data_IF_596280776872
#
_entry.id   IF_596280776872
#
_cell.length_a   1.000
_cell.length_b   1.000
_cell.length_c   1.000
_cell.angle_alpha   90.00
_cell.angle_beta   90.00
_cell.angle_gamma   90.00
#
_symmetry.space_group_name_H-M   'P 1'
#
loop_
_entity.id
_entity.type
_entity.pdbx_description
1 polymer ?
#
# COMPACT_ATOMS: atom_id res chain seq x y z
N UNK A 1 8.13 28.40 25.23
CA UNK A 1 6.92 27.88 24.62
C UNK A 1 6.67 28.26 23.52
N UNK A 2 6.91 27.26 22.26
CA UNK A 2 6.67 27.25 20.97
C UNK A 2 6.94 26.12 19.77
N UNK A 3 6.76 25.19 20.56
CA UNK A 3 6.64 23.89 19.67
C UNK A 3 5.46 22.63 19.89
N UNK A 4 3.98 23.08 20.18
CA UNK A 4 3.33 22.35 19.72
C UNK A 4 1.80 22.59 18.76
N UNK A 5 2.33 23.81 17.77
CA UNK A 5 1.43 23.75 16.85
C UNK A 5 1.80 22.97 15.53
N UNK A 6 2.95 23.18 15.39
CA UNK A 6 3.47 21.79 13.95
C UNK A 6 3.30 20.45 14.19
N UNK A 7 3.16 19.77 15.29
CA UNK A 7 2.75 18.61 15.36
C UNK A 7 1.44 18.11 14.95
N UNK A 8 0.94 19.19 15.66
CA UNK A 8 -0.81 19.19 15.46
C UNK A 8 -1.33 19.26 13.83
N UNK A 9 -0.54 20.33 13.12
CA UNK A 9 -0.84 20.51 11.74
C UNK A 9 -0.39 19.37 10.77
N UNK A 10 0.70 18.24 11.24
CA UNK A 10 1.42 17.31 10.98
C UNK A 10 -0.09 16.10 11.16
N UNK A 11 0.04 16.08 12.18
CA UNK A 11 -1.66 14.63 12.45
C UNK A 11 -2.56 15.24 11.61
N UNK A 12 -2.94 16.69 11.60
CA UNK A 12 -3.85 16.88 11.00
C UNK A 12 -3.86 16.40 9.03
N UNK A 13 -2.57 16.66 8.85
CA UNK A 13 -2.22 16.31 7.37
C UNK A 13 -2.56 14.71 6.81
N UNK A 14 -2.08 14.23 8.03
CA UNK A 14 -2.06 12.90 7.66
C UNK A 14 -3.16 11.93 7.96
N UNK A 15 -3.53 12.72 9.43
CA UNK A 15 -5.56 11.89 9.16
C UNK A 15 -6.33 12.61 8.08
N UNK A 16 -6.20 13.94 8.01
CA UNK A 16 -6.80 14.56 6.64
C UNK A 16 -6.95 13.64 4.91
N UNK A 17 -5.57 12.83 5.10
CA UNK A 17 -5.52 12.01 3.80
C UNK A 17 -5.91 10.58 3.92
N UNK A 18 -5.98 10.50 5.82
CA UNK A 18 -6.71 8.79 5.94
C UNK A 18 -7.92 9.07 5.89
N UNK A 19 -8.48 10.26 6.38
CA UNK A 19 -10.17 10.68 5.94
C UNK A 19 -10.82 10.51 4.60
N UNK A 20 -9.82 11.12 3.59
CA UNK A 20 -10.24 10.87 2.64
C UNK A 20 -10.07 9.23 2.33
N UNK A 21 -9.87 8.42 2.47
CA UNK A 21 -9.79 7.12 2.27
C UNK A 21 -10.86 6.23 2.52
N UNK A 22 -11.18 6.41 3.77
CA UNK A 22 -11.89 5.78 4.71
C UNK A 22 -13.40 5.65 4.16
N UNK A 23 -14.18 4.60 4.29
CA UNK A 23 -15.70 4.46 3.93
C UNK A 23 -15.83 5.47 5.21
N UNK A 24 -16.82 6.62 4.62
CA UNK A 24 -17.10 7.29 5.85
C UNK A 24 -18.53 6.35 6.38
N UNK A 25 -18.25 5.66 7.82
CA UNK A 25 -19.40 4.88 8.31
C UNK A 25 -20.70 6.30 8.96
N UNK A 26 -21.59 6.43 8.02
CA UNK A 26 -22.71 7.18 8.51
C UNK A 26 -23.33 6.92 10.30
N UNK A 27 -22.93 7.94 10.84
CA UNK A 27 -23.75 8.23 11.85
C UNK A 27 -24.91 7.43 12.18
N UNK A 28 -25.71 6.72 12.67
CA UNK A 28 -26.89 6.61 11.94
C UNK A 28 -27.80 7.62 12.73
N UNK A 29 -28.38 8.40 12.33
CA UNK A 29 -28.72 9.92 13.16
C UNK A 29 -29.71 10.61 11.68
N UNK A 30 -30.57 10.71 11.14
CA UNK A 30 -31.15 11.13 10.16
C UNK A 30 -31.96 10.34 9.02
N UNK A 31 -33.16 10.33 9.30
CA UNK A 31 -34.23 9.79 7.99
C UNK A 31 -33.95 11.23 6.99
N UNK A 32 -33.60 10.70 5.89
CA UNK A 32 -33.07 12.04 4.57
C UNK A 32 -34.30 11.75 3.79
N UNK A 33 -35.41 12.58 3.47
CA UNK A 33 -36.60 12.22 2.98
C UNK A 33 -36.06 11.99 1.27
N UNK A 34 -36.85 11.33 0.89
CA UNK A 34 -36.57 10.56 -0.59
C UNK A 34 -36.80 12.03 -1.83
N UNK A 35 -35.71 12.05 -2.09
CA UNK A 35 -35.68 13.04 -3.45
C UNK A 35 -35.14 12.79 -4.44
N UNK A 36 -35.61 11.86 -5.08
CA UNK A 36 -35.04 11.26 -6.39
C UNK A 36 -35.04 12.32 -7.63
N UNK A 37 -33.41 13.05 -6.95
CA UNK A 37 -33.36 13.67 -8.45
C UNK A 37 -31.92 12.41 -8.52
N UNK A 38 -32.44 12.37 -10.26
CA UNK A 38 -31.39 11.49 -10.69
C UNK A 38 -30.19 12.37 -11.07
N UNK A 39 -29.06 12.16 -10.34
CA UNK A 39 -27.76 12.78 -10.29
C UNK A 39 -27.27 12.29 -11.66
N UNK A 40 -26.93 12.77 -12.38
CA UNK A 40 -25.97 12.04 -13.80
C UNK A 40 -24.96 11.65 -13.02
N UNK A 41 -24.64 10.56 -12.61
CA UNK A 41 -23.47 10.03 -12.38
C UNK A 41 -22.79 9.22 -13.88
N UNK A 42 -21.87 9.87 -14.04
CA UNK A 42 -20.75 8.86 -15.51
C UNK A 42 -20.73 8.54 -15.73
N UNK A 43 -20.70 7.15 -16.38
CA UNK A 43 -20.75 5.97 -16.55
C UNK A 43 -19.70 5.15 -15.49
N UNK A 44 -18.49 6.04 -14.99
CA UNK A 44 -17.50 5.89 -14.00
C UNK A 44 -17.90 5.93 -12.57
N UNK A 45 -19.11 5.97 -11.85
CA UNK A 45 -19.44 6.48 -11.00
C UNK A 45 -19.31 7.46 -9.96
N UNK A 46 -18.68 8.32 -10.63
CA UNK A 46 -18.59 9.29 -9.55
C UNK A 46 -19.73 10.63 -10.22
N UNK A 47 -20.39 11.91 -8.88
CA UNK A 47 -21.38 13.01 -9.08
C UNK A 47 -20.20 14.04 -9.65
N UNK A 48 -20.77 15.05 -9.83
CA UNK A 48 -19.79 15.95 -10.58
C UNK A 48 -19.29 16.86 -9.08
N UNK A 49 -19.90 16.50 -8.15
CA UNK A 49 -19.53 17.30 -6.79
C UNK A 49 -18.33 16.50 -6.26
N UNK A 50 -18.37 14.85 -6.86
CA UNK A 50 -16.93 14.39 -6.20
C UNK A 50 -15.83 14.13 -7.45
N UNK A 51 -16.06 14.78 -8.99
CA UNK A 51 -15.27 14.78 -9.81
C UNK A 51 -13.74 15.30 -9.10
N UNK A 52 -14.14 16.98 -8.43
CA UNK A 52 -12.88 17.75 -8.40
C UNK A 52 -12.07 16.87 -7.18
N UNK A 53 -12.40 15.80 -6.51
CA UNK A 53 -11.46 15.51 -5.25
C UNK A 53 -11.08 14.12 -6.56
N UNK A 54 -11.62 12.93 -7.18
CA UNK A 54 -11.45 12.24 -7.73
C UNK A 54 -10.59 11.56 -8.73
N UNK A 55 -10.84 12.74 -9.58
CA UNK A 55 -10.50 12.68 -11.38
C UNK A 55 -9.77 14.19 -11.41
N UNK A 56 -9.23 13.87 -12.66
CA UNK A 56 -7.86 14.75 -13.11
C UNK A 56 -8.64 15.32 -13.97
N UNK A 57 -8.40 17.04 -13.94
CA UNK A 57 -9.02 18.19 -14.28
C UNK A 57 -8.58 18.38 -15.63
N UNK A 58 -7.80 17.71 -16.39
CA UNK A 58 -7.06 17.99 -17.62
C UNK A 58 -7.45 17.12 -18.97
N UNK A 59 -8.74 17.13 -19.38
CA UNK A 59 -9.14 16.46 -20.75
C UNK A 59 -8.16 16.04 -21.85
N UNK A 60 -6.80 16.88 -21.50
CA UNK A 60 -5.83 16.58 -22.28
C UNK A 60 -4.39 16.59 -21.87
N UNK A 61 -3.41 15.89 -22.68
CA UNK A 61 -2.30 15.30 -21.58
C UNK A 61 -1.73 16.76 -22.12
N UNK A 62 -0.54 17.22 -21.03
CA UNK A 62 0.35 18.43 -21.82
C UNK A 62 1.81 17.97 -21.93
N UNK A 63 2.60 18.52 -22.34
CA UNK A 63 4.09 18.24 -22.92
C UNK A 63 4.80 19.67 -22.81
N UNK A 64 6.05 19.84 -22.53
CA UNK A 64 7.19 20.60 -22.27
C UNK A 64 8.47 20.06 -23.15
N UNK A 65 9.28 20.83 -22.95
CA UNK A 65 11.03 20.37 -23.57
C UNK A 65 11.43 19.28 -22.53
N UNK A 66 10.81 19.19 -21.26
CA UNK A 66 11.42 18.53 -20.23
C UNK A 66 10.34 17.12 -19.29
N UNK A 67 8.96 17.54 -19.69
CA UNK A 67 7.97 16.68 -19.25
C UNK A 67 7.17 16.35 -20.29
N UNK A 68 6.41 15.02 -20.30
CA UNK A 68 5.16 14.22 -21.52
C UNK A 68 4.44 14.30 -20.27
N UNK A 69 3.11 14.21 -20.56
CA UNK A 69 2.11 13.67 -19.53
C UNK A 69 1.62 12.57 -20.76
N UNK A 70 1.05 11.58 -20.47
CA UNK A 70 0.31 10.21 -20.87
C UNK A 70 -1.32 10.34 -20.41
N UNK A 71 -2.14 10.51 -20.87
CA UNK A 71 -3.27 10.13 -20.32
C UNK A 71 -3.82 9.17 -20.42
N UNK A 72 -4.14 8.17 -18.91
CA UNK A 72 -4.38 7.28 -18.57
C UNK A 72 -6.12 7.07 -19.48
N UNK A 73 -6.32 5.72 -19.58
CA UNK A 73 -7.35 5.67 -20.88
C UNK A 73 -8.74 5.53 -20.01
N UNK A 74 -8.40 4.41 -18.64
CA UNK A 74 -9.68 5.36 -17.87
C UNK A 74 -9.59 5.92 -16.50
N UNK A 75 -10.72 6.83 -16.87
CA UNK A 75 -10.97 7.98 -16.09
C UNK A 75 -10.81 7.96 -14.58
N UNK A 76 -10.53 8.91 -13.74
CA UNK A 76 -10.61 9.10 -12.13
C UNK A 76 -9.98 7.60 -11.56
N UNK A 77 -8.84 7.64 -12.32
CA UNK A 77 -8.29 6.07 -11.57
C UNK A 77 -7.24 6.48 -10.31
N UNK A 78 -6.92 7.53 -10.11
CA UNK A 78 -6.31 8.06 -9.28
C UNK A 78 -4.65 7.19 -8.84
N UNK A 79 -3.88 7.13 -9.70
CA UNK A 79 -2.29 6.20 -9.69
C UNK A 79 -2.11 6.74 -8.71
N UNK A 80 -1.32 5.41 -8.11
CA UNK A 80 -0.75 6.10 -6.32
C UNK A 80 0.50 5.25 -6.60
N UNK A 81 0.87 4.14 -6.57
CA UNK A 81 2.10 3.17 -6.33
C UNK A 81 2.67 2.96 -7.58
N UNK A 82 3.98 3.11 -7.84
CA UNK A 82 4.22 2.88 -9.19
C UNK A 82 5.89 2.08 -9.12
N UNK A 83 6.27 0.99 -9.99
CA UNK A 83 7.46 0.38 -10.31
C UNK A 83 7.63 0.15 -11.67
N UNK A 84 8.63 -0.01 -12.26
CA UNK A 84 9.49 -0.43 -13.24
C UNK A 84 9.63 -2.48 -13.38
N UNK A 85 9.76 -3.07 -14.09
CA UNK A 85 9.78 -4.40 -14.88
C UNK A 85 11.54 -3.94 -15.46
N UNK A 86 12.54 -5.12 -15.40
CA UNK A 86 14.00 -4.49 -15.91
C UNK A 86 14.05 -4.18 -17.25
N UNK A 87 13.03 -4.48 -18.18
CA UNK A 87 12.85 -4.02 -19.72
C UNK A 87 11.97 -2.56 -19.49
N UNK A 88 12.02 -1.62 -18.35
CA UNK A 88 11.66 -0.48 -18.29
C UNK A 88 10.02 -0.19 -18.63
N UNK A 89 9.19 -1.01 -18.66
CA UNK A 89 7.66 -1.60 -18.75
C UNK A 89 7.32 -0.63 -17.38
N UNK A 90 6.44 0.35 -17.48
CA UNK A 90 6.22 1.02 -16.16
C UNK A 90 4.76 0.13 -15.34
N UNK A 91 5.09 -0.03 -14.30
CA UNK A 91 3.82 -0.41 -13.57
C UNK A 91 3.22 0.17 -12.46
N UNK A 92 1.34 0.50 -12.28
CA UNK A 92 1.15 1.52 -11.15
C UNK A 92 -0.30 0.91 -11.48
N UNK A 93 -0.68 1.05 -9.71
CA UNK A 93 -2.00 0.96 -9.26
C UNK A 93 -2.75 1.88 -9.46
N UNK A 94 -3.92 1.57 -9.41
CA UNK A 94 -5.73 2.45 -9.93
C UNK A 94 -6.34 2.26 -8.54
N UNK A 95 -5.93 3.77 -7.41
CA UNK A 95 -6.29 3.61 -6.09
C UNK A 95 -8.14 3.15 -5.79
N UNK A 96 -8.79 3.86 -7.54
CA UNK A 96 -10.06 4.20 -7.11
C UNK A 96 -10.89 3.49 -8.13
N UNK A 97 -10.09 2.55 -8.76
CA UNK A 97 -10.52 1.22 -9.48
C UNK A 97 -10.46 -0.39 -8.95
N UNK A 98 -9.22 -0.44 -8.23
CA UNK A 98 -9.09 -1.51 -7.57
C UNK A 98 -7.20 -2.29 -8.77
N UNK A 99 -7.63 -1.96 -10.25
CA UNK A 99 -7.26 -1.93 -11.55
C UNK A 99 -5.68 -2.04 -10.93
N UNK A 100 -4.62 -2.60 -12.16
CA UNK A 100 -3.39 -1.85 -12.37
C UNK A 100 -3.28 -2.22 -13.74
N UNK A 101 -2.31 -1.30 -13.93
CA UNK A 101 -1.69 -0.57 -15.70
C UNK A 101 -0.07 -1.02 -15.78
N UNK A 102 -0.41 -1.01 -17.12
CA UNK A 102 1.37 -1.31 -16.93
C UNK A 102 1.24 0.13 -18.31
N UNK A 103 2.54 1.00 -18.64
CA UNK A 103 2.69 1.66 -19.97
C UNK A 103 4.09 1.15 -20.23
N UNK A 104 3.86 0.85 -21.50
CA UNK A 104 4.77 0.72 -22.15
C UNK A 104 6.02 2.05 -23.11
N UNK A 105 6.86 2.65 -22.48
CA UNK A 105 7.76 3.88 -22.61
C UNK A 105 8.25 4.50 -24.21
N UNK A 106 7.85 2.98 -24.80
CA UNK A 106 8.50 2.38 -26.32
C UNK A 106 7.51 2.69 -27.09
N UNK A 107 6.49 2.34 -27.26
CA UNK A 107 4.97 2.11 -28.04
C UNK A 107 4.25 3.43 -27.22
N UNK A 108 4.89 4.12 -26.08
CA UNK A 108 3.60 4.69 -25.22
C UNK A 108 2.10 5.02 -25.41
N UNK A 109 1.95 3.30 -25.12
CA UNK A 109 0.35 2.49 -24.80
C UNK A 109 0.53 1.91 -23.57
N UNK A 110 -0.72 2.43 -22.86
CA UNK A 110 -1.31 1.76 -21.90
C UNK A 110 -1.57 0.69 -21.77
N UNK A 111 -1.94 -0.72 -21.18
CA UNK A 111 -2.39 -1.72 -20.71
C UNK A 111 -2.98 -1.42 -19.55
N UNK A 112 -4.54 -2.18 -19.05
CA UNK A 112 -5.06 -2.03 -17.69
C UNK A 112 -5.36 -3.41 -17.88
N UNK A 113 -5.38 -4.07 -16.50
CA UNK A 113 -5.83 -4.86 -16.25
C UNK A 113 -6.95 -5.26 -15.01
N UNK A 114 -8.14 -5.22 -15.53
CA UNK A 114 -8.90 -5.39 -14.60
C UNK A 114 -9.36 -6.13 -13.11
N UNK A 115 -9.70 -5.59 -11.98
CA UNK A 115 -9.78 -6.33 -10.99
C UNK A 115 -10.91 -7.24 -10.94
N UNK A 116 -11.77 -7.78 -11.02
CA UNK A 116 -12.96 -8.27 -10.86
C UNK A 116 -13.28 -8.59 -9.35
N UNK A 117 -12.80 -8.80 -8.56
CA UNK A 117 -12.60 -8.72 -6.89
C UNK A 117 -13.32 -8.04 -6.87
N UNK A 118 -12.97 -6.41 -7.01
CA UNK A 118 -12.66 -5.17 -6.73
C UNK A 118 -14.10 -4.53 -7.11
N UNK A 119 -14.33 -4.80 -8.47
CA UNK A 119 -15.67 -4.37 -9.02
C UNK A 119 -16.94 -5.29 -8.15
N UNK A 120 -16.84 -6.96 -7.94
CA UNK A 120 -17.81 -7.30 -7.38
C UNK A 120 -17.87 -7.19 -5.57
N UNK A 121 -17.26 -6.12 -5.49
CA UNK A 121 -17.25 -5.72 -3.68
C UNK A 121 -17.94 -4.58 -3.72
N UNK A 122 -17.20 -3.42 -4.73
CA UNK A 122 -18.11 -2.53 -5.12
C UNK A 122 -19.36 -2.61 -5.61
N UNK A 123 -19.80 -3.70 -6.34
CA UNK A 123 -21.26 -3.72 -6.91
C UNK A 123 -22.15 -4.19 -5.73
N UNK A 124 -21.48 -4.77 -4.59
CA UNK A 124 -22.51 -5.62 -3.60
C UNK A 124 -22.20 -4.41 -2.27
N UNK A 125 -21.43 -3.94 -2.11
CA UNK A 125 -21.57 -2.25 -1.06
C UNK A 125 -22.41 -1.38 -2.00
N UNK A 126 -22.43 -1.16 -3.19
CA UNK A 126 -23.23 -0.33 -3.91
C UNK A 126 -22.23 1.44 -3.55
N UNK A 127 -21.40 1.15 -3.77
CA UNK A 127 -20.54 2.23 -3.33
C UNK A 127 -19.08 1.86 -4.00
N UNK A 128 -18.16 2.94 -4.45
CA UNK A 128 -16.80 3.32 -4.78
C UNK A 128 -16.07 2.99 -3.50
N UNK A 129 -15.20 1.75 -4.18
CA UNK A 129 -13.90 1.51 -3.37
C UNK A 129 -12.99 2.50 -3.41
N UNK A 130 -11.87 2.46 -2.47
CA UNK A 130 -10.66 3.25 -2.37
C UNK A 130 -9.84 2.48 -1.47
N UNK A 131 -8.57 2.35 -1.73
CA UNK A 131 -7.50 1.85 -0.92
C UNK A 131 -6.52 2.82 -1.46
N UNK A 132 -5.34 3.20 0.14
CA UNK A 132 -4.38 3.44 0.25
C UNK A 132 -3.22 2.72 -1.04
N UNK A 133 -2.90 2.47 -1.99
CA UNK A 133 -1.66 1.32 -2.41
C UNK A 133 -0.54 2.43 -2.18
N UNK A 134 -0.29 2.22 -1.22
CA UNK A 134 1.55 3.13 -1.40
C UNK A 134 2.57 2.44 -2.07
N UNK A 135 2.50 1.27 -1.47
CA UNK A 135 3.88 -0.24 -1.90
C UNK A 135 3.69 -1.11 -3.01
N UNK A 136 4.45 -0.75 -3.86
CA UNK A 136 4.37 -1.95 -5.12
C UNK A 136 5.64 -2.07 -5.65
N UNK A 137 5.89 -3.23 -6.10
CA UNK A 137 7.03 -3.78 -6.47
C UNK A 137 6.81 -5.36 -7.32
N UNK A 138 8.05 -5.27 -8.28
CA UNK A 138 7.95 -6.44 -9.44
C UNK A 138 8.97 -7.49 -8.83
N UNK A 139 8.51 -8.76 -8.90
CA UNK A 139 9.37 -10.06 -8.60
C UNK A 139 9.97 -11.20 -9.79
N UNK A 140 11.06 -11.68 -9.42
CA UNK A 140 11.43 -12.08 -10.86
C UNK A 140 11.00 -13.19 -11.80
N UNK A 141 9.50 -13.66 -10.83
CA UNK A 141 8.63 -14.46 -11.64
C UNK A 141 7.52 -13.78 -12.29
N UNK A 142 7.70 -13.10 -12.08
CA UNK A 142 6.76 -12.02 -13.50
C UNK A 142 4.86 -11.69 -12.63
N UNK A 143 5.34 -11.41 -10.95
CA UNK A 143 3.98 -10.71 -11.02
C UNK A 143 4.88 -9.57 -10.38
N UNK A 144 3.73 -8.55 -10.08
CA UNK A 144 3.53 -7.53 -9.77
C UNK A 144 2.87 -7.35 -8.09
N UNK A 145 3.87 -7.22 -7.28
CA UNK A 145 3.08 -7.02 -5.96
C UNK A 145 2.64 -5.42 -5.50
N UNK A 146 1.72 -5.45 -4.95
CA UNK A 146 1.16 -3.86 -4.21
C UNK A 146 0.06 -4.13 -3.04
N UNK A 147 0.22 -3.20 -2.21
CA UNK A 147 -0.39 -2.90 -0.65
C UNK A 147 -1.46 -2.70 -0.89
N UNK A 148 -2.91 -2.93 -0.13
CA UNK A 148 -3.87 -2.60 -0.07
C UNK A 148 -4.33 -2.32 1.57
N UNK A 149 -4.34 -0.91 1.75
CA UNK A 149 -5.27 -0.72 3.00
C UNK A 149 -6.77 -0.78 3.28
N UNK A 150 -7.53 -0.67 2.58
CA UNK A 150 -9.00 -0.84 2.40
C UNK A 150 -9.26 -2.32 2.57
N UNK A 151 -8.74 -3.32 2.82
CA UNK A 151 -8.77 -5.03 2.66
C UNK A 151 -7.51 -5.82 4.14
N UNK A 152 -6.88 -4.91 4.56
CA UNK A 152 -5.63 -5.29 5.20
C UNK A 152 -4.57 -6.43 4.43
N UNK A 153 -4.64 -6.33 3.11
CA UNK A 153 -3.98 -7.15 2.14
C UNK A 153 -2.58 -6.78 1.58
N UNK A 154 -2.46 -7.63 0.75
CA UNK A 154 -1.23 -7.71 -0.26
C UNK A 154 -2.04 -8.27 -1.38
N UNK A 155 -2.05 -7.55 -2.60
CA UNK A 155 -2.16 -8.00 -3.89
C UNK A 155 -1.10 -8.17 -4.47
N UNK A 156 -1.28 -9.49 -5.62
CA UNK A 156 -0.20 -10.31 -6.40
C UNK A 156 -1.06 -10.59 -7.60
N UNK A 157 -0.74 -9.99 -8.97
CA UNK A 157 -1.04 -9.95 -10.00
C UNK A 157 0.38 -10.48 -10.35
N UNK A 158 -0.43 -12.12 -11.05
CA UNK A 158 0.34 -12.73 -12.09
C UNK A 158 0.38 -12.23 -13.95
N UNK A 159 1.82 -11.59 -14.08
CA UNK A 159 1.39 -11.15 -15.84
C UNK A 159 0.96 -12.05 -16.44
N UNK A 160 1.34 -13.55 -16.80
CA UNK A 160 1.58 -14.62 -17.72
C UNK A 160 -0.23 -14.90 -17.28
N UNK A 161 -0.72 -14.89 -16.66
CA UNK A 161 -1.92 -15.36 -16.15
C UNK A 161 -3.12 -14.66 -16.16
N UNK A 162 -2.49 -13.12 -16.29
CA UNK A 162 -3.78 -11.92 -15.86
C UNK A 162 -4.60 -12.18 -14.77
N UNK A 163 -3.91 -12.79 -13.83
CA UNK A 163 -4.73 -13.32 -12.45
C UNK A 163 -4.24 -12.96 -11.47
N UNK A 164 -5.55 -12.17 -10.38
CA UNK A 164 -5.13 -11.55 -9.34
C UNK A 164 -5.52 -12.08 -7.90
N UNK A 165 -4.44 -12.54 -6.95
CA UNK A 165 -4.74 -12.76 -5.55
C UNK A 165 -3.91 -11.99 -4.62
N UNK A 166 -4.98 -12.50 -3.66
CA UNK A 166 -4.42 -11.64 -2.31
C UNK A 166 -4.10 -12.50 -0.73
N UNK A 167 -3.29 -11.70 -0.09
CA UNK A 167 -2.23 -12.29 0.92
C UNK A 167 -2.94 -11.24 2.09
N UNK A 168 -3.89 -11.72 3.20
CA UNK A 168 -4.29 -10.90 4.19
C UNK A 168 -2.92 -10.71 5.31
N UNK A 169 -2.83 -9.69 5.62
CA UNK A 169 -2.16 -9.04 7.10
C UNK A 169 -2.53 -9.94 8.31
N UNK A 170 -1.54 -10.66 8.68
CA UNK A 170 -1.66 -10.95 10.17
C UNK A 170 -2.11 -10.31 11.22
N UNK A 171 -3.11 -9.67 11.48
CA UNK A 171 -4.12 -9.16 12.40
C UNK A 171 -4.37 -9.84 13.68
N UNK A 172 -3.54 -8.76 14.58
CA UNK A 172 -3.89 -9.12 16.03
C UNK A 172 -5.51 -8.92 16.51
N UNK A 173 -5.89 -8.92 17.51
CA UNK A 173 -7.43 -8.06 17.50
C UNK A 173 -7.12 -6.69 18.37
N UNK A 174 -8.09 -6.26 17.92
CA UNK A 174 -8.40 -4.60 18.21
C UNK A 174 -6.98 -3.84 17.59
N UNK A 175 -6.38 -4.20 16.73
CA UNK A 175 -5.16 -3.37 15.40
C UNK A 175 -5.25 -3.23 13.95
N UNK A 176 -6.08 -2.58 13.53
CA UNK A 176 -6.16 -1.97 11.86
C UNK A 176 -4.50 -2.52 11.06
N UNK A 177 -4.88 -2.99 10.17
CA UNK A 177 -2.76 -2.85 9.40
C UNK A 177 -3.31 -1.28 8.56
N UNK A 178 -1.95 -1.32 7.69
CA UNK A 178 -1.76 -0.06 7.22
C UNK A 178 -0.83 -0.98 6.41
N UNK A 179 -1.07 -1.62 5.45
CA UNK A 179 0.48 -1.66 4.84
C UNK A 179 0.92 -0.73 3.48
N UNK A 180 2.18 -0.50 4.09
CA UNK A 180 2.35 1.07 3.33
C UNK A 180 3.73 0.76 2.17
N UNK A 181 4.82 0.56 2.66
CA UNK A 181 6.07 0.03 1.27
C UNK A 181 5.87 -1.07 1.57
N UNK A 182 6.19 -1.72 0.08
CA UNK A 182 6.19 -3.29 0.15
C UNK A 182 7.66 -3.27 -0.97
N UNK A 183 8.76 -4.35 -0.62
CA UNK A 183 9.78 -4.83 -1.39
C UNK A 183 9.85 -6.14 -1.64
N UNK A 184 10.25 -6.49 -2.36
CA UNK A 184 10.38 -8.16 -3.17
C UNK A 184 11.84 -8.22 -3.23
N UNK A 185 12.02 -9.02 -2.28
CA UNK A 185 13.70 -9.52 -1.91
C UNK A 185 13.40 -11.13 -1.87
N UNK A 186 13.85 -11.69 -2.96
CA UNK A 186 13.85 -12.44 -3.45
C UNK A 186 12.80 -13.42 -3.44
N UNK A 187 12.36 -14.87 -2.77
CA UNK A 187 11.06 -15.03 -2.66
C UNK A 187 10.27 -14.34 -1.50
N UNK A 188 10.92 -13.64 -0.90
CA UNK A 188 10.21 -12.97 0.35
C UNK A 188 9.42 -11.60 -0.12
N UNK A 189 8.66 -11.34 0.62
CA UNK A 189 7.81 -10.10 -0.11
C UNK A 189 7.31 -9.41 2.17
N UNK A 190 8.55 -7.88 1.79
CA UNK A 190 8.74 -7.13 2.82
C UNK A 190 7.49 -6.24 3.08
N UNK A 191 6.63 -6.07 4.20
CA UNK A 191 6.03 -4.54 3.69
C UNK A 191 6.13 -4.03 5.56
N UNK A 192 5.79 -3.08 5.53
CA UNK A 192 5.89 -2.67 6.88
C UNK A 192 4.81 -1.96 7.06
N UNK A 193 3.84 -2.39 8.25
CA UNK A 193 3.05 -1.99 8.79
C UNK A 193 3.22 -1.42 9.80
N UNK A 194 2.25 0.07 9.26
CA UNK A 194 2.38 1.47 9.98
C UNK A 194 1.73 1.82 10.80
N UNK A 195 0.12 1.17 10.92
CA UNK A 195 -0.28 0.98 11.85
C UNK A 195 -0.43 -0.09 13.12
N UNK A 196 0.13 -1.62 12.69
CA UNK A 196 0.30 -2.25 13.11
C UNK A 196 1.74 -2.36 14.22
N UNK A 197 2.31 -1.16 13.66
CA UNK A 197 3.45 -1.13 14.34
C UNK A 197 4.56 -1.99 14.35
N UNK A 198 4.83 -2.21 12.91
CA UNK A 198 6.08 -3.60 13.01
C UNK A 198 5.83 -3.85 10.94
N UNK A 199 7.40 -4.61 11.41
CA UNK A 199 7.54 -5.05 9.94
C UNK A 199 7.18 -6.88 9.70
N UNK A 200 6.83 -6.93 8.74
CA UNK A 200 6.05 -8.55 8.15
C UNK A 200 7.06 -8.96 7.21
N UNK A 201 7.43 -9.85 7.02
CA UNK A 201 8.43 -11.00 5.76
C UNK A 201 7.24 -12.01 5.56
N UNK A 202 6.75 -12.07 4.41
CA UNK A 202 6.28 -13.29 4.09
C UNK A 202 7.12 -14.29 3.24
N UNK A 203 7.39 -15.25 3.73
CA UNK A 203 8.13 -16.17 2.60
C UNK A 203 6.85 -16.65 1.90
N UNK A 204 7.05 -16.87 0.18
CA UNK A 204 6.13 -17.15 -0.51
C UNK A 204 7.09 -18.58 -1.52
N UNK A 205 6.29 -19.16 -1.40
CA UNK A 205 6.43 -20.37 -2.00
C UNK A 205 5.58 -20.90 -2.82
N UNK A 206 5.79 -21.78 -3.95
CA UNK A 206 4.27 -21.96 -4.96
C UNK A 206 3.07 -22.78 -3.78
N UNK A 207 3.42 -23.41 -2.95
CA UNK A 207 2.26 -24.21 -2.21
C UNK A 207 2.46 -23.86 -1.07
N UNK A 208 3.05 -23.02 -0.24
CA UNK A 208 3.05 -22.23 1.58
C UNK A 208 3.30 -20.43 1.11
N UNK A 209 2.61 -20.24 2.13
CA UNK A 209 2.40 -18.99 2.50
C UNK A 209 3.44 -19.17 4.20
N UNK A 210 4.44 -18.78 4.72
CA UNK A 210 5.09 -18.64 6.08
C UNK A 210 4.58 -16.97 6.03
N UNK A 211 4.80 -16.58 7.54
CA UNK A 211 5.23 -15.20 7.91
C UNK A 211 5.85 -15.14 9.14
N UNK A 212 6.39 -14.03 9.15
CA UNK A 212 7.45 -13.22 10.47
C UNK A 212 7.02 -12.07 10.53
N UNK A 213 6.67 -11.44 11.50
CA UNK A 213 6.30 -10.42 11.99
C UNK A 213 7.41 -9.76 13.18
N UNK A 214 8.11 -8.61 12.89
CA UNK A 214 8.91 -8.10 13.63
C UNK A 214 7.88 -6.74 14.61
N UNK A 215 7.81 -6.70 15.93
CA UNK A 215 7.03 -5.52 16.27
C UNK A 215 8.37 -4.61 16.03
N UNK A 216 8.34 -3.32 16.39
CA UNK A 216 8.68 -2.03 16.48
C UNK A 216 9.01 -2.23 18.04
N UNK A 217 10.64 -1.94 17.84
CA UNK A 217 11.57 -1.90 19.01
C UNK A 217 10.88 -0.49 20.33
N UNK A 218 10.24 0.55 19.62
CA UNK A 218 9.16 1.50 20.45
C UNK A 218 7.48 1.32 19.48
N UNK A 219 6.57 1.94 20.89
CA UNK A 219 5.32 1.39 21.09
C UNK A 219 4.80 2.95 20.17
N UNK A 220 4.34 2.91 18.83
CA UNK A 220 4.38 3.83 17.29
C UNK A 220 4.24 2.98 16.10
N UNK A 221 4.62 3.87 15.55
CA UNK A 221 4.49 3.55 13.96
C UNK A 221 5.65 3.19 13.17
N UNK A 222 5.76 2.29 12.12
CA UNK A 222 6.67 2.02 11.25
C UNK A 222 6.64 2.46 9.64
N UNK A 223 7.56 3.11 9.13
CA UNK A 223 7.82 3.84 8.06
C UNK A 223 8.29 3.79 7.43
N UNK A 224 9.19 4.07 6.72
CA UNK A 224 9.76 3.64 5.46
C UNK A 224 10.89 2.50 5.68
N UNK A 225 11.30 1.46 4.96
CA UNK A 225 12.38 0.62 5.10
C UNK A 225 13.11 0.65 4.05
N UNK A 226 14.78 0.44 3.77
CA UNK A 226 15.74 -0.49 2.94
C UNK A 226 16.03 -1.48 3.64
N UNK A 227 16.80 -2.52 2.41
CA UNK A 227 17.75 -3.03 2.71
C UNK A 227 18.95 -2.37 2.31
N UNK A 228 19.78 -3.13 3.23
CA UNK A 228 21.30 -2.66 2.53
C UNK A 228 22.04 -4.00 1.75
N UNK A 229 23.41 -3.81 1.17
CA UNK A 229 24.17 -4.60 0.68
C UNK A 229 24.60 -6.28 1.19
N UNK A 230 24.41 -5.84 2.91
CA UNK A 230 24.51 -7.04 4.33
C UNK A 230 23.02 -7.19 4.08
N UNK A 231 22.14 -6.88 3.44
CA UNK A 231 21.06 -7.39 3.86
C UNK A 231 20.31 -7.68 5.08
N UNK A 232 21.33 -6.26 5.52
CA UNK A 232 20.65 -5.53 6.86
C UNK A 232 18.78 -4.63 6.60
N UNK A 233 17.39 -5.13 7.02
CA UNK A 233 16.74 -4.09 6.59
C UNK A 233 16.71 -2.49 8.14
N UNK A 234 17.22 -1.86 7.24
CA UNK A 234 17.25 -0.13 8.07
C UNK A 234 15.43 0.15 8.15
N UNK A 235 14.81 0.57 9.06
CA UNK A 235 13.68 1.17 8.88
C UNK A 235 13.34 1.96 9.97
N UNK A 236 12.32 2.73 9.85
CA UNK A 236 12.01 4.20 10.66
C UNK A 236 10.95 3.66 11.66
N UNK A 237 10.80 4.13 13.04
CA UNK A 237 9.60 4.28 13.70
C UNK A 237 9.98 4.84 14.72
N UNK A 238 8.53 5.26 14.77
CA UNK A 238 8.36 7.09 15.37
C UNK A 238 7.00 6.85 15.91
N UNK A 239 6.62 7.84 17.69
CA UNK A 239 5.75 8.08 18.01
C UNK A 239 5.45 10.12 18.06
N UNK A 240 4.60 9.93 18.96
CA UNK A 240 4.49 11.73 19.31
C UNK A 240 5.91 12.74 19.77
N UNK A 241 6.74 11.29 20.39
CA UNK A 241 7.62 11.99 21.39
C UNK A 241 8.88 11.89 20.61
N UNK A 242 9.56 10.54 19.85
CA UNK A 242 10.55 10.42 19.59
C UNK A 242 9.97 9.93 17.91
N UNK A 243 11.71 9.56 17.35
CA UNK A 243 11.56 9.11 16.22
C UNK A 243 13.19 8.21 16.39
N UNK A 244 13.03 7.09 16.00
CA UNK A 244 14.42 6.33 15.93
C UNK A 244 14.87 5.65 14.53
N UNK A 245 15.58 5.14 14.74
CA UNK A 245 16.06 4.96 13.28
C UNK A 245 16.74 3.21 13.71
N UNK A 246 16.45 1.99 12.86
CA UNK A 246 16.56 0.68 13.43
C UNK A 246 17.32 -0.32 12.39
N UNK A 247 18.22 -1.05 12.55
CA UNK A 247 19.28 -1.96 11.69
C UNK A 247 18.81 -3.35 12.02
N UNK A 248 17.99 -3.84 11.60
CA UNK A 248 17.60 -5.21 11.78
C UNK A 248 18.73 -6.19 11.13
N UNK A 249 18.79 -7.58 11.82
CA UNK A 249 20.27 -8.00 10.88
C UNK A 249 19.11 -9.58 10.60
N UNK A 250 18.60 -9.10 9.68
CA UNK A 250 17.59 -10.19 9.00
C UNK A 250 18.07 -11.48 8.66
N UNK A 251 19.14 -11.56 8.05
CA UNK A 251 19.82 -13.15 7.77
C UNK A 251 20.39 -13.56 9.11
N UNK A 252 21.38 -13.25 10.10
CA UNK A 252 21.27 -13.94 11.00
C UNK A 252 19.99 -14.13 11.72
N UNK A 253 18.85 -13.80 11.76
CA UNK A 253 18.10 -14.20 12.51
C UNK A 253 17.37 -15.13 11.90
N UNK A 254 17.56 -15.03 10.78
CA UNK A 254 17.05 -16.68 9.83
C UNK A 254 17.21 -17.40 9.71
N UNK A 255 18.87 -17.42 9.68
CA UNK A 255 19.88 -18.70 9.85
C UNK A 255 19.47 -19.67 11.45
N UNK A 256 19.29 -18.21 12.97
CA UNK A 256 19.13 -18.91 14.09
C UNK A 256 18.05 -19.62 14.02
N UNK A 257 16.51 -19.10 13.49
CA UNK A 257 15.73 -19.69 13.12
C UNK A 257 15.72 -21.14 12.99
N UNK A 258 16.45 -21.16 11.23
CA UNK A 258 16.51 -22.88 10.48
C UNK A 258 16.96 -23.50 11.77
N UNK A 259 18.01 -23.24 12.38
CA UNK A 259 19.05 -24.06 13.49
C UNK A 259 18.60 -24.72 15.02
N UNK A 260 17.05 -23.39 15.21
CA UNK A 260 16.92 -23.87 16.59
C UNK A 260 16.04 -24.63 17.07
N UNK A 261 15.80 -26.08 17.17
CA UNK A 261 14.47 -26.92 17.85
C UNK A 261 13.78 -25.82 19.19
N UNK A 262 14.39 -25.09 19.38
CA UNK A 262 13.46 -24.34 20.34
C UNK A 262 13.37 -22.94 20.19
N UNK A 263 12.58 -22.62 19.07
CA UNK A 263 12.27 -21.06 18.94
C UNK A 263 11.74 -20.16 20.18
N UNK A 264 11.44 -20.87 21.29
CA UNK A 264 11.22 -20.10 22.33
C UNK A 264 12.73 -19.39 22.88
N UNK A 265 13.87 -19.21 22.80
CA UNK A 265 15.04 -18.54 22.81
C UNK A 265 15.18 -17.29 22.39
N UNK A 266 14.89 -17.46 21.19
CA UNK A 266 15.38 -16.08 20.57
C UNK A 266 15.31 -14.81 20.59
N UNK A 267 15.60 -13.72 21.51
CA UNK A 267 15.14 -12.51 21.54
C UNK A 267 15.01 -11.95 20.20
N UNK A 268 14.18 -10.94 19.77
CA UNK A 268 14.48 -10.14 18.99
C UNK A 268 15.19 -9.11 18.87
N UNK A 269 15.55 -8.70 20.04
CA UNK A 269 16.38 -7.46 20.45
C UNK A 269 17.98 -8.03 20.09
N UNK A 270 18.38 -9.39 19.90
CA UNK A 270 19.85 -9.68 19.73
C UNK A 270 20.28 -9.43 18.17
N UNK A 271 19.09 -9.09 17.58
CA UNK A 271 19.02 -8.82 16.01
C UNK A 271 19.01 -7.87 15.33
N UNK A 272 18.44 -6.49 16.89
CA UNK A 272 18.32 -5.29 16.52
C UNK A 272 19.21 -4.39 17.06
N UNK A 273 19.56 -3.28 16.12
CA UNK A 273 20.45 -2.04 17.02
C UNK A 273 19.81 -0.69 16.48
N UNK A 274 19.25 -0.18 17.40
CA UNK A 274 18.39 1.40 17.51
C UNK A 274 19.65 2.25 17.82
N UNK A 275 19.02 3.60 16.88
CA UNK A 275 19.60 4.90 16.87
C UNK A 275 18.98 5.96 17.14
N UNK A 276 18.56 6.34 18.47
CA UNK A 276 17.86 7.86 18.80
C UNK A 276 18.42 9.24 18.13
N UNK A 277 17.92 10.00 17.87
CA UNK A 277 17.75 11.74 16.89
C UNK A 277 17.26 12.18 18.07
#
# INVERSE_FOLDING_TARGET
VKTRQKGIIFFAVVAGIMLASGITIAIPGKEAEDNDLEVFVAGDGYTDDERPQFCGTNDKAKSTDFVTEFKIPTACTQPLAITTEPNGTVWFAQTNTGNIAKFDPLTEKFTEYTNSRWVDAESQLKQKLRSMMWGMDYSPDGAIWYTDEATDSIWRFSIADETYNTINFPISEDISSLPQKLVIDGSNVIVNDFTGGKLTIFGYSQDSLSYASIPSALDGFTSDFAIDSENNIWYTNWNQETGILIKFNYKEWESQLSISSQADGLLLQEFIQYFQF
#
